data_IF_231610657971
#
_entry.id   IF_231610657971
#
_cell.length_a   1.000
_cell.length_b   1.000
_cell.length_c   1.000
_cell.angle_alpha   90.00
_cell.angle_beta   90.00
_cell.angle_gamma   90.00
#
_symmetry.space_group_name_H-M   'P 1'
#
loop_
_entity.id
_entity.type
_entity.pdbx_description
1 polymer ?
#
# COMPACT_ATOMS: atom_id res chain seq x y z
N UNK A 1 26.66 -4.32 -8.44
CA UNK A 1 26.22 -5.06 -9.12
C UNK A 1 27.12 -5.78 -9.99
N UNK A 2 26.98 -7.26 -10.46
CA UNK A 2 27.88 -8.21 -11.24
C UNK A 2 28.27 -7.75 -12.27
N UNK A 3 29.09 -8.35 -13.10
CA UNK A 3 29.63 -7.91 -14.70
C UNK A 3 28.40 -8.28 -15.50
N UNK A 4 28.22 -9.40 -15.29
CA UNK A 4 26.92 -10.10 -16.30
C UNK A 4 25.62 -9.69 -16.12
N UNK A 5 25.38 -8.32 -15.08
CA UNK A 5 23.76 -7.66 -15.00
C UNK A 5 24.56 -6.37 -16.22
N UNK A 6 25.08 -6.26 -16.80
CA UNK A 6 25.14 -4.73 -17.25
C UNK A 6 23.80 -4.59 -18.53
N UNK A 7 23.00 -4.08 -17.83
CA UNK A 7 21.59 -3.78 -18.74
C UNK A 7 21.54 -3.01 -19.47
N UNK A 8 23.04 -1.87 -19.98
CA UNK A 8 23.12 -0.93 -20.99
C UNK A 8 22.87 -1.61 -22.23
N UNK A 9 23.69 -2.82 -22.30
CA UNK A 9 23.73 -3.37 -23.41
C UNK A 9 22.77 -4.43 -23.56
N UNK A 10 21.65 -4.30 -23.15
CA UNK A 10 20.58 -5.31 -23.47
C UNK A 10 19.39 -4.46 -24.26
N UNK A 11 19.87 -4.81 -25.76
CA UNK A 11 18.67 -4.54 -26.69
C UNK A 11 17.57 -5.02 -26.44
N UNK A 12 16.46 -4.18 -26.60
CA UNK A 12 15.54 -4.44 -26.28
C UNK A 12 14.75 -4.52 -24.53
N UNK A 13 15.53 -4.02 -24.09
CA UNK A 13 15.19 -3.77 -22.54
C UNK A 13 14.20 -2.49 -22.21
N UNK A 14 12.97 -3.51 -21.70
CA UNK A 14 11.85 -2.16 -21.48
C UNK A 14 11.96 -1.82 -20.14
N UNK A 15 12.48 -0.76 -19.88
CA UNK A 15 11.86 -0.31 -18.23
C UNK A 15 10.67 -0.34 -17.93
N UNK A 16 10.58 -1.00 -16.72
CA UNK A 16 9.01 -0.66 -15.87
C UNK A 16 8.10 -1.58 -17.04
N UNK A 17 8.64 -3.20 -17.61
CA UNK A 17 7.84 -4.25 -18.11
C UNK A 17 6.64 -4.58 -17.44
N UNK A 18 6.50 -5.03 -16.14
CA UNK A 18 6.24 -4.91 -15.35
C UNK A 18 5.26 -3.88 -14.55
N UNK A 19 5.80 -2.73 -14.53
CA UNK A 19 5.41 -1.74 -13.93
C UNK A 19 3.77 -1.50 -13.49
N UNK A 20 2.90 -1.56 -14.85
CA UNK A 20 2.03 -1.51 -14.35
C UNK A 20 1.27 -2.18 -14.10
N UNK A 21 1.77 -3.54 -13.90
CA UNK A 21 1.30 -4.86 -13.21
C UNK A 21 0.90 -4.13 -12.00
N UNK A 22 1.97 -3.54 -11.00
CA UNK A 22 1.84 -3.19 -9.64
C UNK A 22 1.30 -1.83 -9.56
N UNK A 23 0.34 -1.41 -10.28
CA UNK A 23 -0.37 0.26 -10.57
C UNK A 23 -1.46 -0.04 -9.38
N UNK A 24 -1.79 -1.52 -9.20
CA UNK A 24 -2.76 -1.44 -7.59
C UNK A 24 -1.81 -1.17 -6.61
N UNK A 25 -1.04 -0.22 -6.54
CA UNK A 25 -0.05 -0.24 -5.60
C UNK A 25 -0.50 -0.11 -4.17
N UNK A 26 -0.61 -1.22 -3.19
CA UNK A 26 -0.34 -1.82 -1.70
C UNK A 26 0.31 -0.86 -1.38
N UNK A 27 0.42 0.19 -0.40
CA UNK A 27 0.74 1.50 0.41
C UNK A 27 1.27 0.16 1.63
N UNK A 28 2.21 0.58 1.67
CA UNK A 28 2.45 -1.00 2.99
C UNK A 28 2.90 0.09 4.15
N UNK A 29 2.28 0.25 5.29
CA UNK A 29 2.31 0.90 6.35
C UNK A 29 2.59 0.33 7.28
N UNK A 30 3.88 0.35 8.19
CA UNK A 30 4.16 0.08 9.40
C UNK A 30 3.24 0.56 10.60
N UNK A 31 3.08 -0.51 11.53
CA UNK A 31 2.25 -0.45 12.56
C UNK A 31 3.11 -0.36 13.84
N UNK A 32 2.62 0.30 14.55
CA UNK A 32 3.57 0.67 16.04
C UNK A 32 3.13 -1.18 16.37
N UNK A 33 4.21 -1.45 17.58
CA UNK A 33 4.20 -2.52 18.56
C UNK A 33 2.42 -2.93 19.10
N UNK A 34 1.98 -2.44 19.24
CA UNK A 34 1.20 -2.08 20.69
C UNK A 34 -0.11 -2.29 19.58
N UNK A 35 -0.29 -1.59 18.42
CA UNK A 35 -1.73 -1.86 17.90
C UNK A 35 -1.60 -3.18 17.25
N UNK A 36 -0.11 -3.28 16.30
CA UNK A 36 -0.09 -4.89 15.59
C UNK A 36 -0.73 -5.96 16.42
N UNK A 37 -0.27 -6.05 17.86
CA UNK A 37 -0.42 -6.80 18.87
C UNK A 37 -2.04 -7.01 19.05
N UNK A 38 -3.20 -5.57 18.86
CA UNK A 38 -4.39 -5.68 18.65
C UNK A 38 -5.10 -6.12 17.21
N UNK A 39 -4.57 -5.89 16.06
CA UNK A 39 -5.39 -6.46 14.72
C UNK A 39 -4.02 -7.71 14.08
N UNK A 40 -5.04 -8.55 13.71
CA UNK A 40 -4.35 -9.90 13.41
C UNK A 40 -3.74 -9.79 12.38
N UNK A 41 -4.54 -8.93 11.50
CA UNK A 41 -4.11 -8.85 10.13
C UNK A 41 -4.64 -7.20 9.25
N UNK A 42 -3.99 -7.33 8.16
CA UNK A 42 -4.25 -6.11 7.32
C UNK A 42 -5.73 -5.89 6.61
N UNK A 43 -7.04 -7.09 6.87
CA UNK A 43 -8.05 -6.93 6.80
C UNK A 43 -8.64 -6.27 7.80
N UNK A 44 -8.46 -6.42 8.95
CA UNK A 44 -9.13 -6.02 10.54
C UNK A 44 -8.56 -4.53 10.66
N UNK A 45 -7.39 -4.40 10.52
CA UNK A 45 -6.46 -2.67 10.16
C UNK A 45 -7.87 -2.05 9.75
N UNK A 46 -8.18 -2.10 7.86
CA UNK A 46 -8.55 -1.54 6.54
C UNK A 46 -10.04 -1.69 7.72
N UNK A 47 -11.01 -2.52 8.15
CA UNK A 47 -12.17 -2.34 7.93
C UNK A 47 -12.37 -1.52 9.17
N UNK A 48 -11.31 -1.79 10.28
CA UNK A 48 -11.33 -0.63 11.35
C UNK A 48 -11.83 1.17 10.89
N UNK A 49 -10.80 1.30 10.13
CA UNK A 49 -9.95 2.46 10.22
C UNK A 49 -11.43 3.08 8.91
N UNK A 50 -11.81 2.33 8.12
CA UNK A 50 -13.20 2.34 6.99
C UNK A 50 -14.13 2.66 8.23
N UNK A 51 -14.57 1.77 9.05
CA UNK A 51 -15.61 2.58 10.12
C UNK A 51 -15.67 3.84 10.78
N UNK A 52 -14.49 3.82 11.21
CA UNK A 52 -14.15 5.21 11.91
C UNK A 52 -14.58 6.05 10.73
N UNK A 53 -13.65 6.03 9.66
CA UNK A 53 -13.95 7.26 8.54
C UNK A 53 -15.42 7.23 7.78
N UNK A 54 -16.58 6.57 8.21
CA UNK A 54 -17.59 6.42 8.12
C UNK A 54 -18.27 7.33 9.11
N UNK A 55 -17.98 7.01 9.94
CA UNK A 55 -18.67 7.71 11.74
C UNK A 55 -18.08 9.22 11.64
N UNK A 56 -16.73 9.51 11.11
CA UNK A 56 -16.42 10.69 11.15
C UNK A 56 -16.84 11.50 9.91
N UNK A 57 -16.98 11.21 8.51
CA UNK A 57 -17.94 12.04 7.42
C UNK A 57 -19.28 12.02 7.94
N UNK A 58 -19.82 11.38 8.74
CA UNK A 58 -21.54 11.22 9.10
C UNK A 58 -21.30 12.31 9.94
N UNK A 59 -20.62 12.27 11.01
CA UNK A 59 -20.60 12.93 12.01
C UNK A 59 -20.42 14.47 11.43
N UNK A 60 -19.39 14.99 10.51
CA UNK A 60 -18.94 15.97 9.33
C UNK A 60 -20.59 16.78 8.63
N UNK A 61 -21.48 15.85 8.18
CA UNK A 61 -22.73 16.26 7.36
C UNK A 61 -23.33 16.77 8.30
N UNK A 62 -23.79 16.25 9.63
CA UNK A 62 -24.56 16.04 10.79
C UNK A 62 -24.18 17.14 11.40
N UNK A 63 -22.88 17.85 11.70
CA UNK A 63 -22.27 19.73 11.72
C UNK A 63 -22.77 20.86 10.94
N UNK A 64 -23.26 20.57 9.74
CA UNK A 64 -23.19 21.50 8.68
C UNK A 64 -24.80 21.66 8.47
#
# INVERSE_FOLDING_TARGET
MREEYDFSRMKDGIRGKDASVFENTAITVLLDSDVAKVFPNSQAVNEALRTLARVLSNAEINAQ
#
